data_IF_916580286069
#
_entry.id   IF_916580286069
#
_cell.length_a   1.000
_cell.length_b   1.000
_cell.length_c   1.000
_cell.angle_alpha   90.00
_cell.angle_beta   90.00
_cell.angle_gamma   90.00
#
_symmetry.space_group_name_H-M   'P 1'
#
loop_
_entity.id
_entity.type
_entity.pdbx_description
1 polymer ?
#
# COMPACT_ATOMS: atom_id res chain seq x y z
N UNK A 1 7.45 27.54 -6.27
CA UNK A 1 7.45 26.23 -6.35
C UNK A 1 6.03 25.53 -5.74
N UNK A 2 5.51 24.69 -7.52
CA UNK A 2 3.93 24.16 -6.92
C UNK A 2 4.12 23.33 -6.04
N UNK A 3 3.58 22.55 -5.05
CA UNK A 3 3.55 21.75 -4.02
C UNK A 3 2.86 20.64 -4.59
N UNK A 4 3.37 19.92 -5.66
CA UNK A 4 2.90 18.55 -6.34
C UNK A 4 3.37 17.28 -5.22
N UNK A 5 2.19 16.85 -5.36
CA UNK A 5 2.28 15.03 -4.89
C UNK A 5 3.03 14.61 -5.53
N UNK A 6 3.90 13.62 -5.12
CA UNK A 6 4.48 12.13 -5.49
C UNK A 6 3.67 11.45 -6.73
N UNK A 7 4.26 11.11 -7.56
CA UNK A 7 3.64 10.66 -9.22
C UNK A 7 4.83 9.53 -9.34
N UNK A 8 4.09 8.35 -8.92
CA UNK A 8 5.54 7.08 -9.13
C UNK A 8 5.32 7.24 -10.84
N UNK A 9 6.83 6.89 -11.49
CA UNK A 9 6.78 7.15 -12.79
C UNK A 9 6.75 5.59 -13.26
N UNK A 10 7.82 4.76 -12.70
CA UNK A 10 7.35 3.40 -12.38
C UNK A 10 6.02 2.24 -11.99
N UNK A 11 5.47 2.67 -11.46
CA UNK A 11 4.25 2.01 -10.98
C UNK A 11 2.95 3.45 -11.29
N UNK A 12 2.88 3.27 -12.43
CA UNK A 12 1.82 4.38 -12.87
C UNK A 12 0.15 4.14 -11.94
N UNK A 13 -0.38 5.05 -11.54
CA UNK A 13 -2.14 5.00 -11.50
C UNK A 13 -2.84 4.70 -12.57
N UNK A 14 -2.83 3.88 -13.24
CA UNK A 14 -3.43 3.09 -13.94
C UNK A 14 -3.83 1.74 -14.24
N UNK A 15 -4.93 1.39 -15.18
CA UNK A 15 -5.19 -0.17 -15.51
C UNK A 15 -3.92 -1.30 -15.49
N UNK A 16 -3.11 -0.83 -15.87
CA UNK A 16 -1.63 -1.71 -16.54
C UNK A 16 -1.20 -2.03 -15.45
N UNK A 17 -1.19 -1.62 -14.11
CA UNK A 17 -0.50 -1.86 -12.75
C UNK A 17 -1.12 -2.74 -12.06
N UNK A 18 -2.90 -2.78 -12.65
CA UNK A 18 -3.54 -3.95 -11.23
C UNK A 18 -4.12 -5.10 -12.15
N UNK A 19 -4.09 -5.00 -13.43
CA UNK A 19 -4.45 -6.22 -14.41
C UNK A 19 -3.45 -6.59 -15.41
N UNK A 20 -2.98 -8.02 -15.64
CA UNK A 20 -2.47 -8.26 -16.32
C UNK A 20 -3.34 -8.92 -18.01
N UNK A 21 -4.00 -9.23 -17.23
CA UNK A 21 -5.24 -9.88 -18.26
C UNK A 21 -6.56 -9.63 -18.44
N UNK A 22 -7.59 -9.08 -17.51
CA UNK A 22 -8.94 -9.06 -17.37
C UNK A 22 -8.92 -7.82 -16.73
N UNK A 23 -9.39 -6.81 -16.61
CA UNK A 23 -10.50 -5.62 -16.66
C UNK A 23 -11.34 -6.14 -15.72
N UNK A 24 -11.46 -6.00 -14.28
CA UNK A 24 -13.05 -6.35 -13.48
C UNK A 24 -13.88 -5.42 -13.78
N UNK A 25 -15.37 -5.62 -14.18
CA UNK A 25 -16.49 -5.01 -14.59
C UNK A 25 -16.53 -4.05 -13.93
N UNK A 26 -16.00 -3.57 -12.64
CA UNK A 26 -16.09 -2.19 -12.14
C UNK A 26 -15.03 -0.70 -12.20
N UNK A 27 -15.65 0.46 -11.96
CA UNK A 27 -15.17 1.67 -12.98
C UNK A 27 -14.04 1.23 -11.35
N UNK A 28 -13.25 1.94 -11.87
CA UNK A 28 -11.42 1.98 -11.10
C UNK A 28 -10.86 3.40 -10.95
N UNK A 29 -11.00 4.03 -9.96
CA UNK A 29 -10.36 5.13 -9.84
C UNK A 29 -9.33 4.80 -8.90
N UNK A 30 -8.09 5.83 -8.89
CA UNK A 30 -7.00 6.32 -8.25
C UNK A 30 -7.25 7.37 -7.39
N UNK A 31 -7.22 6.97 -5.67
CA UNK A 31 -7.56 8.22 -4.73
C UNK A 31 -6.62 7.70 -3.98
N UNK A 32 -5.99 9.15 -3.84
CA UNK A 32 -4.93 8.83 -2.74
C UNK A 32 -6.13 9.10 -0.87
N UNK A 33 -5.66 8.28 0.09
CA UNK A 33 -6.11 8.35 1.33
C UNK A 33 -6.90 9.59 2.15
N UNK A 34 -6.02 10.97 1.61
CA UNK A 34 -6.85 12.12 1.82
C UNK A 34 -8.07 12.37 1.29
N UNK A 35 -8.34 11.60 -0.33
CA UNK A 35 -9.78 11.66 -1.09
C UNK A 35 -10.89 10.80 -0.85
N UNK A 36 -10.66 9.76 0.19
CA UNK A 36 -11.39 8.69 0.76
C UNK A 36 -11.55 8.92 2.26
N UNK A 37 -10.70 9.34 3.17
CA UNK A 37 -11.45 9.70 4.18
C UNK A 37 -10.54 11.07 4.65
N UNK A 38 -11.02 11.39 5.62
CA UNK A 38 -10.84 13.16 5.95
C UNK A 38 -9.25 12.89 7.14
N UNK A 39 -9.08 12.00 7.81
CA UNK A 39 -7.96 11.76 8.31
C UNK A 39 -7.38 10.33 8.29
N UNK A 40 -6.78 10.46 7.11
CA UNK A 40 -5.63 9.18 7.18
C UNK A 40 -4.58 9.25 8.30
N UNK A 41 -4.81 8.40 8.51
CA UNK A 41 -3.31 7.62 8.99
C UNK A 41 -2.08 6.46 8.67
N UNK A 42 -1.42 6.51 8.38
CA UNK A 42 -0.82 5.51 8.21
C UNK A 42 -0.71 3.75 9.13
N UNK A 43 -0.48 4.31 10.32
CA UNK A 43 -0.26 3.44 11.47
C UNK A 43 -1.58 4.21 12.67
N UNK A 44 -2.18 3.54 13.06
CA UNK A 44 -3.47 3.90 14.15
C UNK A 44 -2.92 3.32 15.97
N UNK A 45 -3.49 3.55 16.91
CA UNK A 45 -2.76 2.83 18.14
C UNK A 45 -2.96 1.68 18.06
N UNK A 46 -1.76 1.21 17.63
CA UNK A 46 -0.88 -0.47 17.38
C UNK A 46 -1.49 -0.50 16.34
N UNK A 47 0.02 -1.59 15.60
CA UNK A 47 -0.63 -2.54 14.29
C UNK A 47 -1.18 -3.82 14.37
N UNK A 48 -2.19 -4.10 14.29
CA UNK A 48 -3.00 -5.20 14.62
C UNK A 48 -3.10 -5.88 13.15
N UNK A 49 -3.41 -7.73 13.28
CA UNK A 49 -3.51 -8.58 12.22
C UNK A 49 -4.98 -8.01 11.54
N UNK A 50 -5.98 -7.55 12.28
CA UNK A 50 -7.70 -6.73 12.16
C UNK A 50 -6.92 -5.99 11.36
N UNK A 51 -6.10 -5.37 10.13
CA UNK A 51 -5.74 -4.28 9.91
C UNK A 51 -5.03 -5.16 8.28
N UNK A 52 -5.71 -6.33 8.61
CA UNK A 52 -5.50 -6.90 6.94
C UNK A 52 -6.63 -7.78 7.00
N UNK A 53 -7.41 -7.05 6.15
CA UNK A 53 -8.90 -7.25 5.46
C UNK A 53 -8.30 -7.95 4.27
N UNK A 54 -8.72 -9.19 3.70
CA UNK A 54 -8.94 -9.35 1.68
C UNK A 54 -9.43 -8.50 1.45
N UNK A 55 -9.29 -8.25 0.16
CA UNK A 55 -9.96 -7.67 -0.82
C UNK A 55 -10.55 -8.53 -1.98
N UNK A 56 -10.66 -7.82 -3.17
CA UNK A 56 -10.63 -8.56 -3.97
C UNK A 56 -9.71 -9.54 -4.70
N UNK A 57 -8.49 -9.58 -4.26
CA UNK A 57 -7.43 -10.12 -5.14
C UNK A 57 -7.16 -11.36 -4.42
N UNK A 58 -7.05 -12.60 -4.81
CA UNK A 58 -6.12 -14.04 -4.12
C UNK A 58 -5.33 -14.30 -3.76
N UNK A 59 -4.52 -13.11 -2.71
CA UNK A 59 -3.21 -12.66 -1.91
C UNK A 59 -3.28 -13.31 -1.01
N UNK A 60 -4.25 -14.11 -0.13
CA UNK A 60 -4.14 -14.56 0.74
C UNK A 60 -3.11 -15.08 1.56
N UNK A 61 -2.25 -15.09 0.73
CA UNK A 61 -0.58 -15.70 1.15
C UNK A 61 0.46 -14.26 1.40
N UNK A 62 0.25 -12.99 1.39
CA UNK A 62 0.39 -11.76 2.10
C UNK A 62 0.07 -11.62 2.35
N UNK A 63 -1.24 -11.82 3.18
CA UNK A 63 -2.04 -11.04 3.99
C UNK A 63 -1.62 -11.85 5.17
N UNK A 64 -1.26 -13.48 5.01
CA UNK A 64 -0.99 -14.17 6.27
C UNK A 64 0.37 -13.45 6.51
N UNK A 65 0.98 -14.10 5.77
CA UNK A 65 2.67 -13.04 6.04
C UNK A 65 2.59 -11.80 6.79
N UNK A 66 1.75 -10.52 6.24
CA UNK A 66 1.67 -9.57 6.76
C UNK A 66 0.43 -9.27 8.27
N UNK A 67 0.08 -10.32 8.40
CA UNK A 67 -1.01 -10.82 9.61
C UNK A 67 0.40 -11.03 11.02
N UNK A 68 1.02 -11.73 10.71
CA UNK A 68 2.42 -12.54 11.36
C UNK A 68 2.91 -11.08 11.52
N UNK A 69 3.26 -10.71 10.51
CA UNK A 69 4.34 -9.17 10.88
C UNK A 69 4.15 -8.19 12.04
N UNK A 70 3.02 -8.45 11.92
CA UNK A 70 2.22 -7.39 13.36
C UNK A 70 2.43 -8.29 15.05
N UNK A 71 3.18 -9.33 14.57
CA UNK A 71 2.99 -10.21 15.88
C UNK A 71 4.68 -9.49 16.31
N UNK A 72 5.11 -9.00 15.71
CA UNK A 72 6.82 -8.77 16.25
C UNK A 72 7.04 -7.02 15.74
N UNK A 73 6.86 -5.97 16.72
CA UNK A 73 6.75 -4.85 16.33
C UNK A 73 7.94 -4.22 15.88
N UNK A 74 9.16 -4.98 15.92
CA UNK A 74 10.48 -4.63 15.34
C UNK A 74 10.80 -5.36 13.84
N UNK A 75 9.89 -6.58 13.59
CA UNK A 75 9.90 -6.56 12.27
C UNK A 75 9.19 -6.21 11.30
N UNK A 76 8.06 -5.98 12.18
CA UNK A 76 6.68 -4.93 11.53
C UNK A 76 7.51 -2.99 11.11
N UNK A 77 8.11 -2.93 12.24
CA UNK A 77 8.85 -1.50 11.96
C UNK A 77 9.77 -1.36 10.54
N UNK A 78 10.57 -2.88 10.56
CA UNK A 78 11.82 -2.94 9.48
C UNK A 78 10.90 -3.09 8.57
N UNK A 79 9.63 -3.79 8.25
CA UNK A 79 9.30 -3.61 6.80
C UNK A 79 8.14 -2.47 6.25
N UNK A 80 7.44 -2.04 7.23
CA UNK A 80 7.32 -0.23 7.51
C UNK A 80 7.47 0.52 8.04
N UNK A 81 8.62 1.34 7.77
CA UNK A 81 9.05 2.36 8.86
C UNK A 81 8.01 3.71 9.19
N UNK A 82 8.23 4.02 10.56
CA UNK A 82 7.30 4.49 10.95
C UNK A 82 7.68 6.07 11.04
N UNK A 83 8.71 6.83 9.83
CA UNK A 83 9.04 7.70 9.82
C UNK A 83 8.09 8.60 8.81
N UNK A 84 7.17 8.10 8.60
CA UNK A 84 6.08 8.61 7.59
C UNK A 84 4.99 8.62 7.71
N UNK A 85 4.59 9.41 7.45
CA UNK A 85 3.17 10.66 7.74
C UNK A 85 2.43 11.06 6.89
N UNK A 86 0.71 10.91 7.19
CA UNK A 86 0.16 12.01 6.08
C UNK A 86 -0.46 13.07 6.85
N UNK A 87 0.32 13.44 7.75
CA UNK A 87 -0.01 14.92 8.46
C UNK A 87 1.43 15.85 8.22
N UNK A 88 2.45 15.24 8.97
CA UNK A 88 4.33 15.86 8.50
C UNK A 88 4.64 15.16 7.67
N UNK A 89 5.53 16.44 7.15
CA UNK A 89 5.55 15.99 5.82
C UNK A 89 5.20 15.68 4.77
N UNK A 90 3.67 15.81 4.38
CA UNK A 90 3.49 14.86 4.00
C UNK A 90 3.69 15.04 2.20
N UNK A 91 4.06 14.06 1.52
CA UNK A 91 4.00 14.62 0.21
C UNK A 91 3.54 13.54 -1.03
N UNK A 92 2.80 12.74 -0.65
CA UNK A 92 2.36 11.58 -1.51
C UNK A 92 3.09 10.52 -1.83
N UNK A 93 4.28 10.48 -0.77
CA UNK A 93 5.09 9.03 -1.14
C UNK A 93 5.46 8.62 0.08
N UNK A 94 5.31 7.18 -0.33
CA UNK A 94 5.55 6.12 0.80
C UNK A 94 7.18 5.48 0.57
N UNK A 95 7.74 4.66 1.68
CA UNK A 95 8.30 3.51 1.15
C UNK A 95 8.35 2.24 2.19
N UNK A 96 8.30 1.20 1.41
CA UNK A 96 8.82 0.09 2.44
C UNK A 96 9.98 -1.35 2.26
N UNK A 97 10.32 -2.03 3.05
CA UNK A 97 11.82 -2.53 2.66
C UNK A 97 10.97 -3.66 3.02
N UNK A 98 11.93 -4.87 1.91
CA UNK A 98 11.30 -6.11 1.85
C UNK A 98 12.67 -6.54 1.55
N UNK A 99 13.08 -8.30 2.08
CA UNK A 99 14.10 -8.82 2.26
C UNK A 99 14.17 -9.46 1.10
N UNK A 100 15.32 -9.53 0.06
CA UNK A 100 15.25 -10.25 -1.29
C UNK A 100 17.25 -10.79 -1.08
N UNK A 101 17.17 -11.82 -1.80
CA UNK A 101 18.72 -12.47 -1.83
C UNK A 101 19.87 -11.92 -0.69
N UNK A 102 19.53 -11.78 0.40
CA UNK A 102 20.44 -11.50 1.56
C UNK A 102 20.41 -10.05 2.09
N UNK A 103 19.59 -9.07 1.13
CA UNK A 103 19.74 -7.57 0.79
C UNK A 103 18.33 -7.47 1.27
N UNK A 104 18.00 -5.73 2.00
CA UNK A 104 17.18 -4.89 2.24
C UNK A 104 16.74 -4.32 0.72
N UNK A 105 15.75 -4.39 0.33
CA UNK A 105 15.63 -3.87 -0.71
C UNK A 105 14.04 -2.75 -0.35
N UNK A 106 14.54 -1.21 -0.75
CA UNK A 106 13.58 -0.34 -0.45
C UNK A 106 12.60 0.27 -1.81
N UNK A 107 11.58 -0.02 -1.45
CA UNK A 107 10.64 0.21 -2.52
C UNK A 107 9.96 1.32 -2.49
N UNK A 108 10.21 2.27 -3.75
CA UNK A 108 9.38 3.78 -2.93
C UNK A 108 8.12 3.84 -4.00
N UNK A 109 6.68 4.43 -3.09
CA UNK A 109 5.90 4.48 -3.95
C UNK A 109 4.74 5.73 -3.84
N UNK A 110 3.58 5.90 -4.75
CA UNK A 110 3.01 7.05 -4.38
C UNK A 110 1.68 6.53 -3.59
N UNK A 111 0.95 6.96 -3.13
CA UNK A 111 -0.10 6.54 -2.26
C UNK A 111 -1.64 6.61 -3.10
N UNK A 112 -1.32 6.84 -4.38
CA UNK A 112 -2.91 6.66 -5.15
C UNK A 112 -2.89 5.17 -4.96
N UNK A 113 -4.13 4.47 -4.35
CA UNK A 113 -4.90 3.34 -4.04
C UNK A 113 -6.29 2.73 -5.14
N UNK A 114 -6.22 1.90 -5.57
CA UNK A 114 -7.03 1.76 -6.46
C UNK A 114 -8.90 1.26 -5.29
N UNK A 115 -10.00 1.89 -6.62
CA UNK A 115 -10.95 2.13 -5.21
C UNK A 115 -11.99 2.24 -6.01
N UNK A 116 -13.20 1.84 -5.86
CA UNK A 116 -14.55 1.79 -6.60
C UNK A 116 -15.91 2.65 -5.07
N UNK A 117 -16.42 3.39 -6.05
CA UNK A 117 -16.89 4.43 -5.56
C UNK A 117 -16.83 4.75 -3.91
N UNK A 118 -15.79 5.11 -3.64
CA UNK A 118 -14.87 6.09 -2.55
C UNK A 118 -14.25 4.24 -1.58
N UNK A 119 -14.64 3.16 -1.68
CA UNK A 119 -14.09 1.90 -1.11
C UNK A 119 -12.91 1.49 -1.95
N UNK A 120 -11.57 0.82 -1.08
CA UNK A 120 -10.68 0.45 -1.80
C UNK A 120 -10.82 -1.12 -1.46
N UNK A 121 -10.41 -1.34 -3.54
CA UNK A 121 -10.82 -2.43 -3.85
C UNK A 121 -9.98 -3.71 -3.60
N UNK A 122 -8.74 -3.41 -2.39
CA UNK A 122 -7.98 -4.99 -2.53
C UNK A 122 -7.58 -4.13 -0.85
N UNK A 123 -6.23 -4.60 -0.60
CA UNK A 123 -6.04 -4.84 1.19
C UNK A 123 -5.98 -3.95 1.69
N UNK A 124 -7.18 -3.71 2.93
CA UNK A 124 -7.45 -2.46 3.96
C UNK A 124 -7.85 -2.62 5.58
N UNK A 125 -7.40 -2.01 6.22
CA UNK A 125 -7.67 -2.04 7.41
C UNK A 125 -9.23 -1.83 7.68
N UNK A 126 -9.47 -2.57 8.89
CA UNK A 126 -11.12 -2.65 9.77
C UNK A 126 -11.52 -1.06 9.82
N UNK A 127 -10.15 -0.49 10.20
CA UNK A 127 -10.27 0.77 10.69
C UNK A 127 -10.42 1.24 9.32
N UNK A 128 -11.36 2.58 9.18
CA UNK A 128 -11.42 3.26 7.73
C UNK A 128 -10.29 4.06 7.48
N UNK A 129 -9.55 4.97 8.37
CA UNK A 129 -8.19 5.62 8.32
C UNK A 129 -6.97 5.32 8.50
N UNK A 130 -6.92 4.22 8.39
CA UNK A 130 -5.58 3.13 8.48
C UNK A 130 -5.38 2.70 7.11
N UNK A 131 -3.83 3.08 6.55
CA UNK A 131 -3.53 2.21 5.29
C UNK A 131 -2.17 1.30 4.91
N UNK A 132 -1.52 1.44 6.36
CA UNK A 132 -0.20 0.68 5.92
C UNK A 132 -0.72 -0.79 4.88
N UNK A 133 -1.53 -1.39 5.77
CA UNK A 133 -1.47 -2.17 4.88
C UNK A 133 -1.59 -2.47 3.51
N UNK A 134 -2.88 -1.61 2.76
CA UNK A 134 -3.49 -1.18 1.87
C UNK A 134 -1.75 -0.86 0.83
N UNK A 135 -1.33 0.36 1.86
CA UNK A 135 0.15 0.86 0.73
C UNK A 135 1.18 -0.26 0.54
N UNK A 136 1.10 -1.50 1.57
CA UNK A 136 2.09 -1.89 2.01
C UNK A 136 1.78 -3.35 1.07
N UNK A 137 0.77 -3.84 0.37
CA UNK A 137 0.01 -4.64 -0.31
C UNK A 137 0.61 -3.70 -2.20
N UNK A 138 0.61 -2.71 -2.54
CA UNK A 138 0.89 -1.75 -3.37
C UNK A 138 2.25 -2.03 -3.38
N UNK A 139 3.40 -1.33 -2.47
CA UNK A 139 4.60 -1.65 -2.42
C UNK A 139 4.90 -2.78 -3.22
N UNK A 140 4.39 -3.80 -2.63
CA UNK A 140 4.88 -5.40 -2.80
C UNK A 140 4.56 -5.57 -4.06
N UNK A 141 3.66 -5.38 -5.03
CA UNK A 141 2.90 -5.72 -6.24
C UNK A 141 3.32 -4.60 -7.12
N UNK A 142 4.34 -3.70 -6.69
CA UNK A 142 5.08 -2.83 -7.84
C UNK A 142 6.81 -3.81 -7.44
N UNK A 143 6.99 -4.00 -6.43
CA UNK A 143 8.22 -5.12 -5.90
C UNK A 143 8.06 -5.99 -6.68
N UNK A 144 7.06 -7.28 -7.04
CA UNK A 144 6.72 -8.12 -8.11
C UNK A 144 7.60 -7.70 -9.08
N UNK A 145 6.74 -6.34 -10.39
CA UNK A 145 6.50 -6.01 -11.46
C UNK A 145 8.15 -5.99 -12.03
N UNK A 146 9.00 -4.88 -10.31
CA UNK A 146 10.25 -4.33 -11.04
C UNK A 146 11.51 -5.99 -10.73
N UNK A 147 11.36 -6.65 -10.37
CA UNK A 147 12.50 -7.69 -9.86
C UNK A 147 11.68 -8.97 -10.62
N UNK A 148 11.04 -9.39 -10.42
CA UNK A 148 10.36 -10.61 -11.38
C UNK A 148 9.65 -10.56 -12.96
N UNK A 149 9.72 -9.84 -13.62
CA UNK A 149 9.31 -9.37 -14.89
C UNK A 149 10.45 -9.42 -15.74
N UNK A 150 10.52 -11.27 -16.31
CA UNK A 150 11.23 -11.28 -17.58
C UNK A 150 10.67 -10.63 -18.52
#
# INVERSE_FOLDING_TARGET
QEKRLFEDPHFPAQDSSLFFSRRPPKRIEWLRPGEIVREPQLITEGHSRFDVIQGELGDCWLLAAAANLTLKDELFYRVVPPDQSFTENYAGIFHFQFWQYGKWVDVVIDDRLPASNGELLYMHSKSNNEFWSALLEKAYAKYIVDHFRD
#
